data_IF_835463748628
#
_entry.id   IF_835463748628
#
_cell.length_a   1.000
_cell.length_b   1.000
_cell.length_c   1.000
_cell.angle_alpha   90.00
_cell.angle_beta   90.00
_cell.angle_gamma   90.00
#
_symmetry.space_group_name_H-M   'P 1'
#
loop_
_entity.id
_entity.type
_entity.pdbx_description
1 polymer ?
#
# COMPACT_ATOMS: atom_id res chain seq x y z
N UNK A 1 5.52 -12.27 -13.20
CA UNK A 1 4.68 -11.11 -12.56
C UNK A 1 5.70 -10.16 -12.39
N UNK A 2 6.01 -8.90 -13.05
CA UNK A 2 7.37 -8.19 -12.58
C UNK A 2 6.55 -6.80 -12.03
N UNK A 3 5.47 -6.37 -12.30
CA UNK A 3 5.01 -5.24 -11.39
C UNK A 3 3.55 -5.33 -10.24
N UNK A 4 3.78 -4.80 -9.51
CA UNK A 4 2.44 -4.94 -8.28
C UNK A 4 2.11 -3.17 -9.06
N UNK A 5 1.00 -3.50 -8.47
CA UNK A 5 0.02 -2.08 -9.04
C UNK A 5 -0.70 -1.86 -8.22
N UNK A 6 -0.98 -0.24 -7.28
CA UNK A 6 -2.25 -0.33 -6.51
C UNK A 6 -3.07 0.75 -7.81
N UNK A 7 -4.28 1.00 -7.82
CA UNK A 7 -5.21 2.01 -8.44
C UNK A 7 -6.12 2.49 -7.28
N UNK A 8 -5.99 3.70 -6.80
CA UNK A 8 -7.13 4.63 -6.20
C UNK A 8 -8.23 4.71 -6.96
N UNK A 9 -9.13 4.54 -6.18
CA UNK A 9 -10.69 4.45 -6.87
C UNK A 9 -11.70 5.98 -5.92
N UNK A 10 -11.31 6.12 -4.63
CA UNK A 10 -11.62 6.98 -3.67
C UNK A 10 -10.90 7.62 -3.02
N UNK A 11 -10.51 8.87 -3.29
CA UNK A 11 -9.43 9.52 -1.96
C UNK A 11 -10.87 10.83 -0.68
N UNK A 12 -10.19 10.06 0.17
CA UNK A 12 -11.08 10.94 1.42
C UNK A 12 -10.42 11.72 2.35
N UNK A 13 -10.76 12.76 2.49
CA UNK A 13 -10.06 13.83 3.19
C UNK A 13 -10.36 13.50 4.57
N UNK A 14 -9.30 12.76 5.72
CA UNK A 14 -9.41 12.95 7.16
C UNK A 14 -9.37 13.84 7.83
N UNK A 15 -8.40 15.14 7.91
CA UNK A 15 -8.74 16.35 8.05
C UNK A 15 -7.15 16.38 8.48
N UNK A 16 -6.53 17.57 9.34
CA UNK A 16 -4.68 17.62 9.15
C UNK A 16 -4.35 16.80 8.57
N UNK A 17 -4.23 17.08 6.89
CA UNK A 17 -3.35 16.69 6.08
C UNK A 17 -3.41 14.87 5.86
N UNK A 18 -4.08 14.41 6.65
CA UNK A 18 -4.15 12.78 6.77
C UNK A 18 -5.43 12.30 5.37
N UNK A 19 -5.44 11.28 4.88
CA UNK A 19 -6.46 10.59 3.55
C UNK A 19 -6.47 9.86 3.84
N UNK A 20 -7.61 9.31 3.55
CA UNK A 20 -7.94 7.97 3.31
C UNK A 20 -7.86 7.09 1.76
N UNK A 21 -6.95 6.43 1.26
CA UNK A 21 -7.42 6.34 -0.33
C UNK A 21 -7.61 4.76 -0.17
N UNK A 22 -8.80 4.78 -0.69
CA UNK A 22 -9.71 3.58 -1.36
C UNK A 22 -9.03 3.07 -2.59
N UNK A 23 -8.62 1.65 -3.21
CA UNK A 23 -8.42 1.36 -4.26
C UNK A 23 -8.65 -0.30 -4.31
N UNK A 24 -7.60 -0.64 -5.54
CA UNK A 24 -6.89 -2.15 -5.74
C UNK A 24 -5.80 -2.35 -5.87
N UNK A 25 -5.36 -3.07 -4.93
CA UNK A 25 -3.75 -3.59 -5.23
C UNK A 25 -4.14 -4.98 -6.18
N UNK A 26 -3.34 -4.98 -6.93
CA UNK A 26 -2.47 -6.13 -7.78
C UNK A 26 -1.05 -6.67 -8.01
N UNK A 27 -1.11 -8.07 -7.07
CA UNK A 27 0.40 -8.28 -7.06
C UNK A 27 0.13 -9.91 -7.31
N UNK A 28 1.57 -10.55 -7.91
CA UNK A 28 1.31 -11.64 -8.47
C UNK A 28 -0.05 -12.02 -9.31
N UNK A 29 -0.73 -11.29 -9.81
CA UNK A 29 -2.11 -11.40 -10.98
C UNK A 29 -3.25 -11.41 -9.76
N UNK A 30 -3.11 -11.87 -8.52
CA UNK A 30 -4.10 -11.43 -7.43
C UNK A 30 -4.49 -10.19 -7.03
N UNK A 31 -5.86 -9.53 -7.40
CA UNK A 31 -6.23 -8.32 -7.02
C UNK A 31 -6.84 -8.69 -5.80
N UNK A 32 -6.66 -7.45 -4.73
CA UNK A 32 -7.56 -7.24 -3.36
C UNK A 32 -8.11 -5.69 -3.05
N UNK A 33 -9.22 -5.45 -2.66
CA UNK A 33 -9.67 -4.17 -2.53
C UNK A 33 -9.19 -3.98 -1.09
N UNK A 34 -8.28 -2.62 -1.48
CA UNK A 34 -7.84 -2.45 0.61
C UNK A 34 -7.83 -0.86 0.44
N UNK A 35 -7.90 -0.52 1.64
CA UNK A 35 -7.80 1.10 2.23
C UNK A 35 -6.15 1.36 2.65
N UNK A 36 -5.70 2.56 2.26
CA UNK A 36 -4.36 3.21 2.65
C UNK A 36 -4.26 4.66 3.15
N UNK A 37 -4.32 4.33 4.16
CA UNK A 37 -3.85 5.87 5.22
C UNK A 37 -2.72 6.54 4.45
N UNK A 38 -2.73 7.46 4.18
CA UNK A 38 -1.73 8.42 3.65
C UNK A 38 -1.55 9.50 4.29
N UNK A 39 -0.96 10.58 4.92
CA UNK A 39 -0.29 11.60 5.26
C UNK A 39 0.52 12.39 3.89
N UNK A 40 -0.31 13.80 4.46
CA UNK A 40 0.30 14.74 3.27
C UNK A 40 0.75 15.50 3.91
N UNK A 41 2.03 15.69 3.20
CA UNK A 41 3.17 16.82 3.61
C UNK A 41 3.61 18.19 2.56
N UNK A 42 3.01 19.39 2.32
CA UNK A 42 3.61 20.19 1.48
C UNK A 42 4.83 20.50 1.76
N UNK A 43 5.43 20.78 1.14
CA UNK A 43 6.79 20.94 0.83
C UNK A 43 7.40 22.33 -0.16
N UNK A 44 8.06 22.70 -0.07
CA UNK A 44 8.83 24.35 -1.21
C UNK A 44 8.79 23.85 -2.41
N UNK A 45 9.72 22.74 -2.90
CA UNK A 45 9.70 21.92 -4.18
C UNK A 45 9.30 20.57 -4.73
N UNK A 46 8.95 20.42 -3.81
CA UNK A 46 7.88 18.96 -3.81
C UNK A 46 7.31 18.41 -2.03
N UNK A 47 6.02 17.88 -2.71
CA UNK A 47 4.73 17.43 -2.06
C UNK A 47 5.27 16.34 -1.30
N UNK A 48 5.47 15.53 -0.12
CA UNK A 48 5.60 13.96 0.41
C UNK A 48 4.56 13.69 1.01
N UNK A 49 4.00 12.32 0.33
CA UNK A 49 3.00 11.28 0.68
C UNK A 49 3.81 10.02 1.40
N UNK A 50 3.50 9.80 3.15
CA UNK A 50 3.92 8.66 3.72
C UNK A 50 2.35 7.70 4.33
N UNK A 51 2.85 7.09 3.61
CA UNK A 51 1.77 5.76 4.29
C UNK A 51 2.41 4.51 3.95
N UNK A 52 1.62 3.72 5.03
CA UNK A 52 1.54 2.55 5.25
C UNK A 52 0.43 1.96 5.57
N UNK A 53 0.72 0.56 5.23
CA UNK A 53 -0.67 -0.82 5.18
C UNK A 53 0.28 -2.45 5.40
N UNK A 54 -0.78 -2.87 6.05
CA UNK A 54 -0.39 -4.64 6.48
C UNK A 54 -0.80 -4.88 5.14
N UNK A 55 0.25 -5.96 3.96
CA UNK A 55 -0.08 -6.52 3.20
C UNK A 55 -0.28 -8.48 3.83
N UNK A 56 -0.87 -9.32 3.94
CA UNK A 56 -1.21 -10.67 3.84
C UNK A 56 -0.81 -11.40 3.03
N UNK A 57 0.43 -11.34 3.24
CA UNK A 57 1.20 -12.48 1.86
C UNK A 57 0.44 -13.46 1.18
N UNK A 58 0.02 -14.26 2.11
CA UNK A 58 -0.42 -15.54 0.95
C UNK A 58 -2.33 -15.30 0.71
N UNK A 59 -2.96 -14.40 0.86
CA UNK A 59 -4.24 -13.56 0.22
C UNK A 59 -3.65 -13.76 -1.45
N UNK A 60 -2.39 -12.94 -1.75
CA UNK A 60 -1.37 -12.76 -2.70
C UNK A 60 -0.38 -13.72 -3.56
N UNK A 61 -0.62 -15.29 -2.93
CA UNK A 61 0.18 -16.13 -2.94
C UNK A 61 1.56 -16.57 -2.88
N UNK A 62 2.27 -15.23 -1.76
CA UNK A 62 3.20 -15.01 -1.53
C UNK A 62 4.00 -15.77 -0.86
N UNK A 63 5.18 -16.91 -0.61
CA UNK A 63 5.84 -17.49 0.46
C UNK A 63 4.65 -18.99 0.31
N UNK A 64 4.16 -19.06 -0.94
CA UNK A 64 3.51 -21.10 -0.84
C UNK A 64 4.43 -21.95 -0.88
N UNK A 65 3.96 -23.23 -0.47
CA UNK A 65 4.56 -24.10 -0.17
C UNK A 65 4.65 -24.54 1.25
N UNK A 66 6.46 -25.08 1.07
CA UNK A 66 7.15 -25.05 2.91
C UNK A 66 7.06 -23.82 3.47
N UNK A 67 7.11 -22.45 2.45
CA UNK A 67 7.18 -21.37 3.14
C UNK A 67 5.41 -20.54 3.89
N UNK A 68 4.55 -21.32 3.67
CA UNK A 68 2.90 -20.83 4.11
C UNK A 68 2.78 -20.88 5.33
N UNK A 69 3.72 -21.68 6.09
CA UNK A 69 3.90 -21.81 7.66
C UNK A 69 3.50 -20.28 8.10
N UNK A 70 2.69 -19.90 8.89
CA UNK A 70 2.53 -18.63 9.83
C UNK A 70 3.50 -18.76 10.89
N UNK A 71 3.64 -19.75 11.80
CA UNK A 71 4.48 -19.75 12.37
C UNK A 71 5.63 -19.71 12.46
N UNK A 72 6.00 -19.68 11.17
CA UNK A 72 7.97 -19.17 10.54
C UNK A 72 8.04 -18.15 10.41
N UNK A 73 7.29 -17.98 9.26
CA UNK A 73 7.27 -16.15 8.79
C UNK A 73 5.61 -15.46 8.78
N UNK A 74 5.44 -14.86 9.26
CA UNK A 74 4.24 -13.68 9.71
C UNK A 74 3.66 -13.92 8.24
N UNK A 75 2.43 -13.92 8.49
CA UNK A 75 1.28 -13.81 7.36
C UNK A 75 1.46 -12.40 6.64
N UNK A 76 1.46 -11.40 7.94
CA UNK A 76 1.49 -9.98 7.84
C UNK A 76 2.53 -8.95 7.21
N UNK A 77 2.47 -8.31 6.23
CA UNK A 77 4.12 -8.05 6.04
C UNK A 77 3.41 -6.20 5.97
N UNK A 78 3.98 -6.02 6.58
CA UNK A 78 3.75 -3.91 6.80
C UNK A 78 4.60 -3.30 5.80
N UNK A 79 4.00 -2.88 5.19
CA UNK A 79 4.55 -2.22 3.62
C UNK A 79 4.71 -0.67 4.20
N UNK A 80 5.37 0.24 3.79
CA UNK A 80 6.18 1.68 4.61
C UNK A 80 6.04 2.34 2.71
N UNK A 81 5.87 3.10 2.62
CA UNK A 81 6.41 4.10 1.47
C UNK A 81 5.93 5.49 1.95
N UNK A 82 6.96 6.36 1.26
CA UNK A 82 7.07 7.68 0.92
C UNK A 82 7.28 8.04 -0.45
N UNK A 83 6.25 8.88 -0.71
CA UNK A 83 6.47 9.32 -2.68
C UNK A 83 6.58 11.20 -2.43
N UNK A 84 7.61 11.25 -3.42
CA UNK A 84 7.50 12.75 -3.69
C UNK A 84 6.84 12.86 -4.53
N UNK A 85 6.41 13.86 -4.51
CA UNK A 85 5.91 14.28 -5.92
C UNK A 85 6.25 15.98 -6.43
N UNK A 86 6.39 16.06 -7.39
CA UNK A 86 6.46 17.73 -7.83
C UNK A 86 5.49 17.85 -8.76
N UNK A 87 4.69 19.18 -8.51
CA UNK A 87 3.96 19.80 -9.85
C UNK A 87 4.84 20.00 -10.63
N UNK A 88 4.30 20.09 -12.14
CA UNK A 88 4.76 20.83 -13.10
C UNK A 88 4.17 22.61 -12.88
#
# INVERSE_FOLDING_TARGET
YPKAVFTSSQIRALGNNRYEMRGTLTLKGKSRPMVVPVTYRPGQNAATFDGAFVLKRLEFGIGEGMWSDVATVANEVQVKFRIAASGK
#
